data_IF_217338085597
#
_entry.id   IF_217338085597
#
_cell.length_a   1.000
_cell.length_b   1.000
_cell.length_c   1.000
_cell.angle_alpha   90.00
_cell.angle_beta   90.00
_cell.angle_gamma   90.00
#
_symmetry.space_group_name_H-M   'P 1'
#
loop_
_entity.id
_entity.type
_entity.pdbx_description
1 polymer ?
#
# COMPACT_ATOMS: atom_id res chain seq x y z
N UNK A 1 -1.13 13.98 7.04
CA UNK A 1 -1.97 12.60 6.58
C UNK A 1 -2.20 13.07 5.30
N UNK A 2 -2.43 11.75 4.33
CA UNK A 2 -2.31 11.97 2.74
C UNK A 2 -3.42 11.04 2.50
N UNK A 3 -3.89 10.43 1.06
CA UNK A 3 -5.61 9.46 1.25
C UNK A 3 -4.38 9.28 -0.39
N UNK A 4 -5.04 8.23 -0.46
CA UNK A 4 -5.04 7.22 -2.14
C UNK A 4 -6.28 8.08 -2.97
N UNK A 5 -5.62 8.28 -4.24
CA UNK A 5 -6.45 8.24 -5.41
C UNK A 5 -6.05 7.35 -6.41
N UNK A 6 -7.00 6.59 -7.15
CA UNK A 6 -7.51 5.62 -8.45
C UNK A 6 -6.25 6.07 -9.50
N UNK A 7 -5.34 5.55 -9.53
CA UNK A 7 -4.47 5.35 -10.82
C UNK A 7 -5.03 4.70 -11.98
N UNK A 8 -4.22 4.73 -13.28
CA UNK A 8 -4.79 3.85 -14.29
C UNK A 8 -4.88 2.25 -13.85
N UNK A 9 -5.20 1.07 -14.30
CA UNK A 9 -5.33 -0.08 -14.05
C UNK A 9 -3.90 -0.22 -14.81
N UNK A 10 -3.36 -1.76 -14.07
CA UNK A 10 -2.08 -1.89 -14.42
C UNK A 10 -0.71 -1.26 -14.82
N UNK A 11 -0.79 0.17 -14.51
CA UNK A 11 0.10 0.78 -15.03
C UNK A 11 1.67 0.92 -14.18
N UNK A 12 1.23 0.03 -13.15
CA UNK A 12 2.55 0.34 -11.99
C UNK A 12 2.61 1.60 -11.12
N UNK A 13 1.69 2.47 -11.23
CA UNK A 13 1.98 4.24 -10.83
C UNK A 13 1.69 4.20 -9.67
N UNK A 14 3.36 4.53 -8.62
CA UNK A 14 2.98 5.54 -7.77
C UNK A 14 3.32 6.51 -7.70
N UNK A 15 2.38 7.61 -7.23
CA UNK A 15 2.34 9.35 -7.68
C UNK A 15 2.27 9.72 -6.45
N UNK A 16 3.24 10.53 -5.99
CA UNK A 16 3.00 11.53 -4.55
C UNK A 16 2.88 12.55 -5.25
N UNK A 17 2.30 13.16 -4.66
CA UNK A 17 1.64 14.41 -5.28
C UNK A 17 1.81 15.57 -4.74
N UNK A 18 1.83 17.03 -4.64
CA UNK A 18 1.45 18.14 -3.85
C UNK A 18 2.59 18.13 -2.47
N UNK A 19 2.04 18.59 -1.37
CA UNK A 19 2.67 18.89 -0.42
C UNK A 19 4.03 17.14 -0.39
N UNK A 20 3.02 16.04 -0.33
CA UNK A 20 4.08 14.88 -0.11
C UNK A 20 5.34 14.77 -1.02
N UNK A 21 4.80 15.49 -1.90
CA UNK A 21 6.25 15.11 -3.04
C UNK A 21 7.76 15.69 -2.12
N UNK A 22 7.85 16.27 -1.68
CA UNK A 22 8.84 16.87 -0.48
C UNK A 22 9.55 15.76 0.21
N UNK A 23 8.43 14.55 0.61
CA UNK A 23 9.01 13.50 1.68
C UNK A 23 8.74 12.47 0.34
N UNK A 24 9.04 12.12 -0.60
CA UNK A 24 9.62 10.94 -1.56
C UNK A 24 10.02 11.89 -2.73
N UNK A 25 10.74 10.83 -3.41
CA UNK A 25 11.54 11.28 -4.54
C UNK A 25 11.29 9.92 -5.94
N UNK A 26 11.43 9.97 -6.62
CA UNK A 26 11.32 8.97 -8.35
C UNK A 26 12.25 8.44 -7.44
N UNK A 27 12.05 6.67 -8.05
CA UNK A 27 13.22 5.64 -7.27
C UNK A 27 13.01 5.07 -5.40
N UNK A 28 12.60 5.94 -4.63
CA UNK A 28 12.25 5.63 -3.24
C UNK A 28 11.78 4.13 -3.59
N UNK A 29 11.80 3.66 -2.50
CA UNK A 29 11.03 2.66 -2.11
C UNK A 29 10.07 2.19 -0.96
N UNK A 30 8.93 2.75 -1.39
CA UNK A 30 7.86 2.90 -0.11
C UNK A 30 6.88 1.71 0.60
N UNK A 31 6.75 1.87 1.53
CA UNK A 31 5.66 1.26 2.21
C UNK A 31 4.54 1.84 2.31
N UNK A 32 3.34 1.26 1.37
CA UNK A 32 2.10 1.54 1.75
C UNK A 32 0.85 0.90 2.77
N UNK A 33 0.70 1.92 3.90
CA UNK A 33 -0.10 1.14 4.52
C UNK A 33 -1.55 1.80 5.15
N UNK A 34 -2.54 0.88 5.28
CA UNK A 34 -4.03 1.37 5.75
C UNK A 34 -4.03 0.66 7.21
N UNK A 35 -5.03 1.62 7.60
CA UNK A 35 -5.02 1.25 8.95
C UNK A 35 -6.79 1.48 9.06
N UNK A 36 -7.54 0.11 10.08
CA UNK A 36 -9.10 0.65 10.12
C UNK A 36 -9.13 0.01 11.64
N UNK A 37 -10.21 1.01 12.30
CA UNK A 37 -10.67 0.55 13.82
C UNK A 37 -11.47 -0.71 13.96
N UNK A 38 -11.19 -1.49 14.71
CA UNK A 38 -12.19 -3.29 14.57
C UNK A 38 -12.46 -3.00 16.12
N UNK A 39 -13.36 -4.06 16.55
CA UNK A 39 -13.51 -4.18 17.84
C UNK A 39 -13.15 -5.70 17.96
N UNK A 40 -12.96 -6.20 18.91
CA UNK A 40 -12.65 -7.79 19.32
C UNK A 40 -13.37 -8.52 18.56
N UNK A 41 -14.33 -8.68 18.31
CA UNK A 41 -15.46 -9.58 17.67
C UNK A 41 -14.28 -10.13 16.54
N UNK A 42 -14.58 -8.50 15.50
CA UNK A 42 -14.31 -8.30 13.99
C UNK A 42 -12.55 -8.91 14.09
N UNK A 43 -11.73 -8.41 15.04
CA UNK A 43 -10.19 -8.73 15.01
C UNK A 43 -10.24 -10.32 15.03
N UNK A 44 -10.79 -11.16 15.83
CA UNK A 44 -10.51 -12.95 15.77
C UNK A 44 -10.57 -13.16 14.21
N UNK A 45 -10.83 -12.57 13.18
CA UNK A 45 -11.30 -13.01 11.62
C UNK A 45 -10.42 -12.43 11.31
N UNK A 46 -10.07 -10.74 11.44
CA UNK A 46 -9.38 -10.41 10.53
C UNK A 46 -7.86 -10.82 10.39
N UNK A 47 -7.47 -10.83 9.22
CA UNK A 47 -6.12 -10.64 8.59
C UNK A 47 -5.70 -9.70 7.76
N UNK A 48 -4.27 -9.08 7.94
CA UNK A 48 -4.29 -8.08 7.25
C UNK A 48 -4.12 -8.42 5.51
N UNK A 49 -4.36 -7.75 4.22
CA UNK A 49 -3.42 -8.03 3.11
C UNK A 49 -2.48 -7.65 2.57
N UNK A 50 -1.03 -8.11 2.88
CA UNK A 50 -0.03 -8.14 2.27
C UNK A 50 0.07 -8.28 0.67
N UNK A 51 0.70 -7.05 0.18
CA UNK A 51 0.90 -6.84 -1.48
C UNK A 51 2.78 -6.81 -1.76
N UNK A 52 3.01 -7.96 -2.29
CA UNK A 52 4.18 -7.74 -2.59
C UNK A 52 4.28 -7.41 -3.92
N UNK A 53 5.19 -6.37 -4.44
CA UNK A 53 5.49 -6.06 -5.94
C UNK A 53 7.07 -6.26 -6.24
N UNK A 54 7.25 -6.87 -7.12
CA UNK A 54 8.53 -6.39 -8.50
C UNK A 54 9.20 -4.36 -8.29
N UNK A 55 10.07 -4.59 -9.09
CA UNK A 55 10.73 -3.20 -9.42
C UNK A 55 9.67 -2.35 -10.31
N UNK A 56 8.26 -3.05 -11.26
CA UNK A 56 7.44 -2.52 -12.22
C UNK A 56 6.13 -2.10 -11.49
N UNK A 57 6.51 -2.40 -10.17
CA UNK A 57 5.08 -2.19 -8.89
C UNK A 57 4.12 -3.20 -9.80
N UNK A 58 4.88 -4.31 -10.35
CA UNK A 58 3.71 -5.36 -10.35
C UNK A 58 3.28 -6.45 -9.60
N UNK A 59 2.22 -6.85 -9.20
CA UNK A 59 1.72 -7.71 -7.74
C UNK A 59 2.37 -8.96 -8.32
N UNK A 60 3.10 -9.72 -7.45
CA UNK A 60 3.76 -10.85 -7.78
C UNK A 60 3.26 -11.64 -6.75
N UNK A 61 3.33 -11.41 -5.66
CA UNK A 61 2.79 -11.92 -4.18
C UNK A 61 1.44 -11.49 -3.28
N UNK A 62 0.76 -11.81 -3.04
CA UNK A 62 -0.03 -11.67 -1.46
C UNK A 62 -0.12 -12.57 -0.43
N UNK A 63 0.09 -12.49 0.96
CA UNK A 63 0.12 -12.83 1.65
C UNK A 63 -0.95 -12.59 2.95
N UNK A 64 -1.43 -12.98 4.29
CA UNK A 64 -1.76 -12.18 5.24
C UNK A 64 -1.06 -12.88 6.44
N UNK A 65 -0.08 -13.23 6.55
CA UNK A 65 0.90 -13.35 7.94
C UNK A 65 2.25 -12.35 7.07
N UNK A 66 2.56 -11.82 8.08
CA UNK A 66 4.35 -11.67 7.85
C UNK A 66 5.09 -12.27 8.10
N UNK A 67 5.58 -13.31 7.24
CA UNK A 67 6.76 -14.53 6.99
C UNK A 67 7.87 -13.93 6.80
#
# INVERSE_FOLDING_TARGET
ITYAIRGKDNSGVISVNGAAAHKASVGDLLIIATYASYDEKELKDYTPKLCYVDKSNALVRTNSKIV
#
